data_IF_691236883429
#
_entry.id   IF_691236883429
#
_cell.length_a   1.000
_cell.length_b   1.000
_cell.length_c   1.000
_cell.angle_alpha   90.00
_cell.angle_beta   90.00
_cell.angle_gamma   90.00
#
_symmetry.space_group_name_H-M   'P 1'
#
loop_
_entity.id
_entity.type
_entity.pdbx_description
1 polymer ?
#
# COMPACT_ATOMS: atom_id res chain seq x y z
N UNK A 1 -14.43 -6.15 -10.66
CA UNK A 1 -13.01 -6.65 -9.28
C UNK A 1 -11.59 -6.29 -10.29
N UNK A 2 -10.79 -4.95 -9.04
CA UNK A 2 -10.10 -4.67 -9.70
C UNK A 2 -8.94 -5.47 -9.83
N UNK A 3 -8.30 -5.90 -10.96
CA UNK A 3 -7.26 -6.64 -11.13
C UNK A 3 -5.84 -6.43 -10.48
N UNK A 4 -5.74 -5.36 -10.13
CA UNK A 4 -4.92 -4.88 -9.73
C UNK A 4 -3.93 -4.80 -8.21
N UNK A 5 -5.06 -4.28 -6.94
CA UNK A 5 -5.16 -5.10 -5.77
C UNK A 5 -4.50 -6.36 -5.80
N UNK A 6 -5.14 -7.41 -6.40
CA UNK A 6 -5.02 -9.03 -6.44
C UNK A 6 -3.82 -9.12 -6.64
N UNK A 7 -2.94 -8.32 -7.66
CA UNK A 7 -1.49 -8.68 -7.95
C UNK A 7 -0.53 -8.01 -6.75
N UNK A 8 -1.01 -6.97 -5.90
CA UNK A 8 -0.91 -6.26 -4.89
C UNK A 8 -0.18 -7.07 -3.75
N UNK A 9 -1.72 -7.70 -3.52
CA UNK A 9 -2.06 -8.40 -2.33
C UNK A 9 -0.51 -10.09 -2.53
N UNK A 10 -0.75 -10.31 -4.05
CA UNK A 10 0.06 -11.68 -4.27
C UNK A 10 1.54 -11.21 -4.17
N UNK A 11 2.16 -10.36 -4.42
CA UNK A 11 3.45 -10.05 -4.47
C UNK A 11 3.60 -10.11 -2.83
N UNK A 12 2.73 -9.07 -2.03
CA UNK A 12 2.59 -9.10 -0.14
C UNK A 12 2.78 -10.45 0.26
N UNK A 13 1.76 -11.10 -0.52
CA UNK A 13 2.07 -12.40 0.29
C UNK A 13 3.51 -12.81 -0.16
N UNK A 14 4.62 -13.07 -1.06
CA UNK A 14 5.45 -13.61 -1.37
C UNK A 14 6.54 -13.31 -0.51
N UNK A 15 6.53 -11.68 -0.65
CA UNK A 15 7.62 -11.10 0.32
C UNK A 15 7.50 -10.91 1.71
N UNK A 16 6.54 -10.78 2.21
CA UNK A 16 5.63 -10.34 3.68
C UNK A 16 4.93 -11.31 3.96
N UNK A 17 5.06 -12.64 3.99
CA UNK A 17 3.73 -13.74 4.40
C UNK A 17 2.90 -13.29 5.63
N UNK A 18 3.52 -12.87 6.97
CA UNK A 18 3.11 -12.23 7.85
C UNK A 18 2.33 -10.93 7.81
N UNK A 19 2.43 -10.06 7.19
CA UNK A 19 2.07 -9.17 7.07
C UNK A 19 0.05 -9.11 5.62
N UNK A 20 0.83 -10.20 4.57
CA UNK A 20 -0.54 -10.88 3.97
C UNK A 20 -1.48 -11.54 5.12
N UNK A 21 -1.39 -12.00 5.82
CA UNK A 21 -2.09 -12.68 7.04
C UNK A 21 -2.57 -12.12 7.87
N UNK A 22 -2.32 -11.27 8.18
CA UNK A 22 -2.43 -10.09 9.05
C UNK A 22 -3.55 -9.39 8.57
N UNK A 23 -3.40 -8.83 7.45
CA UNK A 23 -4.15 -8.07 6.81
C UNK A 23 -5.53 -8.45 6.29
N UNK A 24 -5.10 -10.16 5.49
CA UNK A 24 -6.24 -10.22 5.09
C UNK A 24 -7.23 -11.11 6.16
N UNK A 25 -6.33 -11.39 7.91
CA UNK A 25 -7.46 -11.25 8.45
C UNK A 25 -8.40 -9.79 8.83
N UNK A 26 -7.59 -8.66 8.53
CA UNK A 26 -8.13 -7.43 9.56
C UNK A 26 -9.81 -7.25 8.30
N UNK A 27 -9.20 -7.44 7.05
CA UNK A 27 -10.13 -7.41 5.92
C UNK A 27 -11.63 -8.55 6.25
N UNK A 28 -11.19 -9.52 6.36
CA UNK A 28 -12.13 -10.55 6.79
C UNK A 28 -13.07 -9.82 7.50
N UNK A 29 -12.39 -9.42 9.29
CA UNK A 29 -13.65 -8.57 10.14
C UNK A 29 -14.11 -7.49 9.72
N UNK A 30 -13.07 -6.55 9.06
CA UNK A 30 -14.10 -5.85 8.28
C UNK A 30 -15.39 -5.58 7.08
N UNK A 31 -15.19 -6.90 6.42
CA UNK A 31 -15.83 -7.07 5.84
C UNK A 31 -17.45 -7.86 6.48
N UNK A 32 -16.95 -8.71 7.45
CA UNK A 32 -17.83 -9.29 8.09
C UNK A 32 -18.79 -8.26 8.75
N UNK A 33 -18.64 -7.30 9.55
CA UNK A 33 -18.67 -6.05 10.15
C UNK A 33 -19.87 -5.32 9.28
N UNK A 34 -19.19 -5.20 7.91
CA UNK A 34 -20.03 -4.49 7.40
C UNK A 34 -21.05 -4.81 6.09
N UNK A 35 -20.97 -5.88 5.96
CA UNK A 35 -21.94 -6.68 4.99
C UNK A 35 -23.29 -6.97 5.96
N UNK A 36 -23.44 -6.94 6.89
CA UNK A 36 -24.57 -6.71 8.15
C UNK A 36 -25.54 -5.38 7.65
N UNK A 37 -24.05 -4.49 7.55
CA UNK A 37 -25.01 -2.92 7.63
C UNK A 37 -25.67 -2.57 6.39
N UNK A 38 -26.75 -2.92 6.05
CA UNK A 38 -27.18 -2.31 4.50
C UNK A 38 -27.03 -0.69 3.92
N UNK A 39 -25.92 -0.32 4.68
CA UNK A 39 -26.00 1.15 4.32
C UNK A 39 -24.35 1.82 3.69
N UNK A 40 -23.90 0.10 3.94
CA UNK A 40 -22.18 0.72 3.58
C UNK A 40 -21.54 -0.42 2.27
N UNK A 41 -22.20 -0.20 1.40
CA UNK A 41 -21.59 -0.83 -0.11
C UNK A 41 -20.67 -0.71 -0.46
N UNK A 42 -19.52 0.01 -0.30
CA UNK A 42 -18.11 0.35 -0.63
C UNK A 42 -16.84 -0.46 0.10
N UNK A 43 -17.31 -0.81 1.26
CA UNK A 43 -16.13 -1.78 1.98
C UNK A 43 -16.28 -2.76 1.63
N UNK A 44 -17.48 -3.67 1.65
CA UNK A 44 -17.68 -5.19 1.67
C UNK A 44 -17.08 -5.51 0.11
N UNK A 45 -16.29 -4.48 -0.78
CA UNK A 45 -16.14 -4.72 -2.02
C UNK A 45 -14.63 -4.30 -2.23
N UNK A 46 -13.91 -3.62 -1.24
CA UNK A 46 -12.76 -3.79 -0.94
C UNK A 46 -11.50 -4.52 -1.36
N UNK A 47 -10.94 -4.52 -2.69
CA UNK A 47 -10.20 -5.95 -2.83
C UNK A 47 -8.61 -6.43 -2.06
N UNK A 48 -8.11 -5.09 -1.27
CA UNK A 48 -7.00 -5.06 -0.91
C UNK A 48 -6.78 -5.50 0.26
N UNK A 49 -5.64 -5.94 0.82
CA UNK A 49 -5.14 -6.77 2.67
C UNK A 49 -4.92 -5.31 2.89
N UNK A 50 -4.70 -4.05 2.41
CA UNK A 50 -4.35 -2.90 2.91
C UNK A 50 -5.83 -1.99 3.29
N UNK A 51 -5.52 -1.52 4.47
CA UNK A 51 -7.13 -0.62 4.90
C UNK A 51 -7.06 0.47 4.16
N UNK A 52 -6.96 1.09 2.74
CA UNK A 52 -7.05 2.21 2.40
C UNK A 52 -5.36 2.24 1.22
N UNK A 53 -5.94 2.96 0.26
CA UNK A 53 -5.12 3.61 -1.06
C UNK A 53 -4.84 4.90 -0.90
N UNK A 54 -3.54 5.80 -1.26
CA UNK A 54 -3.51 7.10 -0.96
C UNK A 54 -3.14 7.53 -2.75
N UNK A 55 -3.34 8.25 -3.43
CA UNK A 55 -2.73 8.73 -5.10
C UNK A 55 -1.79 10.11 -4.71
N UNK A 56 -0.41 9.81 -4.98
CA UNK A 56 -0.04 11.07 -5.02
C UNK A 56 0.02 11.31 -6.61
N UNK A 57 -0.51 12.01 -6.82
CA UNK A 57 -0.75 13.11 -8.38
C UNK A 57 -0.07 14.30 -8.24
N UNK A 58 0.86 14.66 -7.34
CA UNK A 58 1.38 15.78 -7.48
C UNK A 58 2.99 15.09 -7.61
N UNK A 59 3.86 15.97 -9.18
CA UNK A 59 5.10 15.29 -9.02
C UNK A 59 6.25 15.70 -8.17
N UNK A 60 5.78 16.20 -6.70
CA UNK A 60 6.68 16.37 -5.58
C UNK A 60 6.03 16.33 -4.08
N UNK A 61 6.59 15.20 -3.44
CA UNK A 61 6.03 15.32 -1.99
C UNK A 61 6.96 15.86 -1.40
N UNK A 62 6.16 16.31 -0.42
CA UNK A 62 7.04 16.86 0.73
C UNK A 62 7.83 15.87 1.58
N UNK A 63 9.01 15.84 1.96
CA UNK A 63 9.72 15.23 3.13
C UNK A 63 9.11 15.26 4.24
N UNK A 64 8.49 13.22 4.72
CA UNK A 64 7.39 13.19 5.47
C UNK A 64 8.17 11.91 6.41
N UNK A 65 7.16 11.75 7.17
CA UNK A 65 7.43 10.07 7.96
C UNK A 65 5.65 9.46 8.09
N UNK A 66 5.50 8.30 7.99
CA UNK A 66 4.31 8.15 8.38
C UNK A 66 3.99 8.25 9.12
N UNK A 67 3.12 8.38 10.09
CA UNK A 67 2.38 8.71 11.73
C UNK A 67 1.90 7.45 12.08
N UNK A 68 0.98 6.55 10.61
CA UNK A 68 0.24 5.57 11.25
C UNK A 68 1.14 4.32 11.01
N UNK A 69 0.82 3.33 10.72
CA UNK A 69 1.03 1.74 10.68
C UNK A 69 2.29 1.18 11.71
N UNK A 70 2.89 -0.08 11.54
CA UNK A 70 3.60 -0.28 12.77
C UNK A 70 5.20 -0.83 12.10
N UNK A 71 5.99 -0.48 13.10
CA UNK A 71 7.63 -0.56 13.13
C UNK A 71 7.95 -1.72 11.71
N UNK A 72 6.86 -3.12 12.23
CA UNK A 72 7.01 -4.64 12.11
C UNK A 72 7.14 -4.56 10.62
N UNK A 73 5.76 -3.85 9.98
CA UNK A 73 5.16 -3.88 9.03
C UNK A 73 5.82 -3.01 7.75
N UNK A 74 5.51 -3.29 6.18
CA UNK A 74 5.73 -2.24 5.07
C UNK A 74 4.38 -1.97 4.56
N UNK A 75 4.79 -0.71 4.66
CA UNK A 75 4.06 0.33 4.01
C UNK A 75 4.50 0.10 1.91
N UNK A 76 3.52 -0.66 1.24
CA UNK A 76 3.67 -0.88 0.04
C UNK A 76 3.32 1.19 -1.04
N UNK A 77 4.52 1.26 -1.85
CA UNK A 77 4.70 2.46 -2.91
C UNK A 77 4.74 1.64 -4.01
N UNK A 78 4.03 2.50 -5.23
CA UNK A 78 3.95 1.65 -6.21
C UNK A 78 3.97 2.58 -7.15
N UNK A 79 4.79 3.15 -8.20
CA UNK A 79 5.67 4.59 -9.24
C UNK A 79 4.46 3.56 -10.48
N UNK A 80 3.24 4.39 -10.59
CA UNK A 80 2.55 4.29 -12.21
C UNK A 80 2.41 5.28 -12.94
N UNK A 81 2.06 4.84 -13.76
CA UNK A 81 1.66 5.90 -15.32
C UNK A 81 2.90 5.65 -16.40
N UNK A 82 3.21 6.80 -17.39
CA UNK A 82 4.12 6.41 -18.21
C UNK A 82 5.20 7.48 -18.37
N UNK A 83 6.37 7.27 -19.04
CA UNK A 83 7.35 8.61 -19.16
C UNK A 83 7.70 9.87 -18.25
N UNK A 84 7.63 9.37 -16.27
CA UNK A 84 8.26 9.73 -15.80
C UNK A 84 9.59 9.62 -15.07
N UNK A 85 10.11 9.70 -15.07
CA UNK A 85 11.73 9.88 -14.12
C UNK A 85 11.45 10.34 -12.81
N UNK A 86 10.67 9.28 -12.03
CA UNK A 86 10.64 9.71 -10.60
C UNK A 86 11.77 9.34 -9.57
N UNK A 87 12.34 10.05 -8.95
CA UNK A 87 13.26 9.45 -8.02
C UNK A 87 12.83 9.40 -6.19
N UNK A 88 13.15 7.82 -5.87
CA UNK A 88 12.31 8.32 -4.19
C UNK A 88 13.69 8.17 -3.83
N UNK A 89 13.35 9.33 -2.67
CA UNK A 89 14.48 9.50 -2.15
C UNK A 89 14.42 9.33 -0.45
N UNK A 90 15.15 8.42 -0.17
CA UNK A 90 15.12 8.20 1.45
C UNK A 90 16.14 9.04 2.23
N UNK A 91 15.70 9.93 2.43
CA UNK A 91 16.62 10.80 3.52
C UNK A 91 17.35 10.44 4.74
N UNK A 92 16.79 9.64 5.90
CA UNK A 92 17.78 9.09 6.73
C UNK A 92 18.54 8.40 6.34
N UNK A 93 19.12 7.55 4.98
CA UNK A 93 19.91 7.12 4.46
C UNK A 93 20.86 7.80 3.45
N UNK A 94 20.16 8.80 3.24
CA UNK A 94 21.23 9.86 2.13
C UNK A 94 21.38 8.72 0.78
N UNK A 95 20.04 8.08 0.37
CA UNK A 95 19.78 7.45 -0.52
C UNK A 95 18.82 8.14 -1.89
N UNK A 96 19.27 8.26 -2.63
CA UNK A 96 18.12 8.20 -4.04
C UNK A 96 17.90 6.92 -5.09
N UNK A 97 17.28 6.67 -5.29
CA UNK A 97 16.40 5.35 -5.38
C UNK A 97 15.62 5.68 -6.93
N UNK A 98 15.99 5.35 -8.44
CA UNK A 98 15.17 5.42 -9.32
C UNK A 98 13.76 4.91 -9.54
N UNK A 99 12.96 5.41 -9.42
CA UNK A 99 11.65 4.77 -9.02
C UNK A 99 10.65 5.25 -10.44
N UNK A 100 11.01 4.39 -11.48
CA UNK A 100 10.69 4.31 -12.86
C UNK A 100 9.05 3.90 -12.27
N UNK A 101 8.23 3.73 -13.65
CA UNK A 101 6.87 3.29 -13.68
C UNK A 101 6.97 1.69 -13.57
N UNK A 102 6.21 1.34 -13.31
CA UNK A 102 6.22 -0.09 -12.79
C UNK A 102 7.22 -0.56 -11.81
N UNK A 103 7.84 0.09 -11.16
CA UNK A 103 8.49 -0.32 -9.41
C UNK A 103 7.56 -0.28 -8.44
N UNK A 104 7.96 -1.74 -7.62
CA UNK A 104 7.11 -1.91 -6.11
C UNK A 104 8.15 -1.13 -5.49
N UNK A 105 7.75 -0.35 -4.31
CA UNK A 105 8.30 -0.69 -2.95
C UNK A 105 8.24 -0.59 -1.68
N UNK A 106 8.78 -1.94 -0.99
CA UNK A 106 8.67 -2.36 0.67
C UNK A 106 8.99 -1.56 1.23
N UNK A 107 8.53 -0.53 2.19
CA UNK A 107 9.61 -0.08 3.10
C UNK A 107 8.52 -0.12 4.78
N UNK A 108 8.88 0.24 5.66
CA UNK A 108 8.58 0.41 7.13
C UNK A 108 8.59 2.44 7.26
N UNK A 109 7.61 2.88 7.01
CA UNK A 109 7.45 4.37 6.38
C UNK A 109 7.27 4.44 7.88
N UNK A 110 6.91 3.91 9.08
CA UNK A 110 6.95 4.68 10.48
C UNK A 110 8.55 4.29 11.11
N UNK A 111 9.62 4.29 10.43
CA UNK A 111 10.49 4.16 10.93
C UNK A 111 11.77 5.65 10.80
#
# INVERSE_FOLDING_TARGET
>A
MSSTEFFWNAVTGAIAPDLFEAGSVAISEVHGKTCAATKSVPVSRWPSIFSGLEVIANHLTLPHRDSGGTRSHYDMLVSLGIGHDAIFSIKDLEADLDYFPGTMCFICGKV
#
